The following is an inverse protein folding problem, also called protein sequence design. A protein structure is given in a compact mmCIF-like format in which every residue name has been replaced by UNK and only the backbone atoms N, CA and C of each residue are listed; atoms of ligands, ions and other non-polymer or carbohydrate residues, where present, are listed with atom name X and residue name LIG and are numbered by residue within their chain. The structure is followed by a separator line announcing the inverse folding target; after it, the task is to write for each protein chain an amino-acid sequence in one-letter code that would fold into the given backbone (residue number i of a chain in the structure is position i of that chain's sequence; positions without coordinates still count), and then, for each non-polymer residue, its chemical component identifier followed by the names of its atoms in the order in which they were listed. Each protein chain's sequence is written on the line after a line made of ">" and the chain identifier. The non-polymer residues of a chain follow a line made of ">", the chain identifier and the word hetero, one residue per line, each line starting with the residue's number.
data_IF_270749647778
#
_entry.id   IF_270749647778
#
_cell.length_a   1.000
_cell.length_b   1.000
_cell.length_c   1.000
_cell.angle_alpha   90.00
_cell.angle_beta   90.00
_cell.angle_gamma   90.00
#
_symmetry.space_group_name_H-M   'P 1'
#
loop_
_entity.id
_entity.type
_entity.pdbx_description
1 polymer ?
#
# COMPACT_ATOMS: atom_id res chain seq x y z
N UNK A 1 18.95 -9.83 7.63
CA UNK A 1 17.83 -10.13 7.24
C UNK A 1 16.61 -8.87 7.82
N UNK A 2 15.95 -8.75 7.09
CA UNK A 2 14.58 -8.16 7.52
C UNK A 2 13.33 -8.86 7.39
N UNK A 3 12.35 -8.71 8.61
CA UNK A 3 10.93 -9.37 7.87
C UNK A 3 10.37 -9.15 6.94
N UNK A 4 9.66 -10.41 6.10
CA UNK A 4 9.41 -10.18 5.09
C UNK A 4 7.84 -10.56 4.83
N UNK A 5 6.90 -9.95 3.86
CA UNK A 5 5.38 -10.48 4.40
C UNK A 5 5.14 -11.44 3.24
N UNK A 6 4.18 -12.56 3.69
CA UNK A 6 3.91 -13.85 3.05
C UNK A 6 3.00 -13.96 1.47
N UNK A 7 2.04 -12.21 1.34
CA UNK A 7 1.75 -11.90 -0.27
C UNK A 7 2.34 -10.84 -0.06
N UNK A 8 2.75 -10.36 -1.39
CA UNK A 8 3.00 -9.45 -2.17
C UNK A 8 1.88 -9.12 -3.38
N UNK A 9 0.77 -8.34 -3.81
CA UNK A 9 0.26 -7.93 -4.06
C UNK A 9 -0.33 -6.57 -5.07
N UNK A 10 0.12 -6.53 -6.45
CA UNK A 10 -0.40 -5.00 -7.00
C UNK A 10 -1.37 -4.43 -6.99
N UNK A 11 -1.73 -2.90 -6.41
CA UNK A 11 -2.83 -2.57 -7.37
C UNK A 11 -2.84 -1.72 -8.23
N UNK A 12 -3.47 -1.99 -9.66
CA UNK A 12 -2.78 -1.80 -10.85
C UNK A 12 -4.13 -0.38 -11.27
N UNK A 13 -3.61 0.65 -11.80
CA UNK A 13 -4.70 1.79 -12.83
C UNK A 13 -5.28 0.83 -13.02
N UNK A 14 -6.74 1.60 -13.28
CA UNK A 14 -7.88 1.02 -13.82
C UNK A 14 -7.81 1.36 -15.47
N UNK A 15 -6.89 2.57 -15.93
CA UNK A 15 -6.93 3.30 -16.97
C UNK A 15 -5.89 4.05 -16.90
N UNK A 16 -5.35 4.75 -18.14
CA UNK A 16 -4.33 5.33 -18.39
C UNK A 16 -4.21 6.77 -18.12
N UNK A 17 -3.25 7.55 -17.93
CA UNK A 17 -3.87 9.28 -17.26
C UNK A 17 -3.11 9.47 -16.75
N UNK A 18 -2.79 10.77 -15.68
CA UNK A 18 -1.57 11.21 -15.14
C UNK A 18 -2.68 11.33 -13.73
N UNK A 19 -1.52 11.04 -12.82
CA UNK A 19 -2.56 10.34 -10.94
C UNK A 19 -2.46 11.68 -10.62
N UNK A 20 -4.11 12.08 -10.30
CA UNK A 20 -3.94 13.60 -9.71
C UNK A 20 -3.98 13.74 -8.60
N UNK A 21 -4.33 12.90 -7.37
CA UNK A 21 -4.08 12.81 -6.03
C UNK A 21 -3.90 11.42 -5.52
N UNK A 22 -3.34 11.59 -4.20
CA UNK A 22 -3.32 10.41 -3.45
C UNK A 22 -3.71 10.64 -1.68
N UNK A 23 -4.55 10.13 -1.25
CA UNK A 23 -5.20 10.15 0.25
C UNK A 23 -4.18 9.83 1.17
N UNK A 24 -3.51 10.19 1.66
CA UNK A 24 -2.29 9.71 2.14
C UNK A 24 -2.92 9.13 4.07
N UNK A 25 -4.15 10.22 4.53
CA UNK A 25 -4.65 9.39 5.77
C UNK A 25 -5.22 8.16 5.05
N UNK A 26 -5.94 7.77 4.05
CA UNK A 26 -6.86 6.33 3.79
C UNK A 26 -5.38 5.67 3.47
N UNK A 27 -4.58 5.55 2.57
CA UNK A 27 -3.13 4.93 2.47
C UNK A 27 -2.72 4.43 3.96
N UNK A 28 -2.32 5.54 4.89
CA UNK A 28 -2.20 5.14 6.01
C UNK A 28 -2.53 4.46 7.00
N UNK A 29 -4.61 4.92 7.01
CA UNK A 29 -5.46 3.84 7.86
C UNK A 29 -5.33 2.40 6.98
N UNK A 30 -5.08 2.33 5.94
CA UNK A 30 -4.97 1.21 4.91
C UNK A 30 -4.28 0.27 5.78
N UNK A 31 -3.02 0.37 5.88
CA UNK A 31 -1.55 0.02 6.72
C UNK A 31 -1.84 -0.12 7.71
N UNK A 32 -2.72 0.59 8.84
CA UNK A 32 -3.34 0.09 9.88
C UNK A 32 -3.89 -1.05 9.94
N UNK A 33 -4.86 -1.26 9.03
CA UNK A 33 -5.89 -2.44 8.90
C UNK A 33 -5.14 -3.63 8.64
N UNK A 34 -3.70 -3.21 8.09
CA UNK A 34 -2.89 -4.73 7.49
C UNK A 34 -2.14 -5.28 8.22
N UNK A 35 -1.92 -4.30 9.81
CA UNK A 35 -1.29 -4.38 10.91
C UNK A 35 0.12 -3.63 11.07
N UNK A 36 0.27 -2.99 9.78
CA UNK A 36 1.78 -1.78 9.92
C UNK A 36 1.50 -0.86 10.71
N UNK A 37 0.27 -1.08 11.94
CA UNK A 37 0.30 0.71 12.64
C UNK A 37 -0.88 0.15 13.73
N UNK A 38 -0.82 0.70 15.03
CA UNK A 38 -1.90 0.47 15.85
C UNK A 38 -2.99 1.42 15.79
N UNK A 39 -4.45 0.76 15.70
CA UNK A 39 -5.46 1.41 16.16
C UNK A 39 -5.53 1.61 17.73
N UNK A 40 -5.04 0.86 18.71
CA UNK A 40 -5.03 1.30 20.01
C UNK A 40 -3.70 0.47 20.37
N UNK A 41 -3.18 1.55 21.48
CA UNK A 41 -2.16 2.14 22.01
C UNK A 41 -1.30 0.77 22.07
N UNK A 42 -1.99 -0.60 22.58
CA UNK A 42 -1.16 -1.91 22.94
C UNK A 42 -1.15 -3.08 21.47
N UNK A 43 -1.87 -2.24 20.50
CA UNK A 43 -1.66 -3.09 19.50
C UNK A 43 -0.29 -3.48 19.05
N UNK A 44 0.09 -4.90 18.70
CA UNK A 44 1.05 -5.35 18.07
C UNK A 44 1.13 -4.98 16.39
N UNK A 45 2.13 -4.38 16.42
CA UNK A 45 2.95 -4.08 14.98
C UNK A 45 3.29 -5.38 13.76
N UNK A 46 3.10 -5.70 12.80
CA UNK A 46 3.52 -6.72 11.94
C UNK A 46 4.63 -5.37 11.17
N UNK A 47 6.13 -5.91 11.37
CA UNK A 47 7.06 -4.89 10.60
C UNK A 47 7.24 -5.58 9.33
N UNK A 48 6.65 -6.79 8.46
CA UNK A 48 6.45 -7.61 7.29
C UNK A 48 5.56 -6.62 6.71
N UNK A 49 4.49 -6.11 6.90
CA UNK A 49 3.57 -5.46 6.00
C UNK A 49 3.28 -3.99 5.78
N UNK A 50 2.94 -3.56 5.13
CA UNK A 50 2.43 -2.45 4.53
C UNK A 50 2.05 -1.70 2.78
N UNK A 51 2.16 -0.79 2.74
CA UNK A 51 1.71 -0.42 1.61
C UNK A 51 3.17 0.27 0.90
N UNK A 52 3.36 -0.25 -0.03
CA UNK A 52 4.99 0.73 -1.46
C UNK A 52 4.03 1.27 -2.62
N UNK A 53 4.35 3.17 -2.32
CA UNK A 53 3.85 3.73 -3.33
C UNK A 53 4.75 3.29 -4.74
N UNK A 54 4.10 2.63 -6.25
CA UNK A 54 4.83 3.21 -6.96
C UNK A 54 4.53 3.81 -8.04
N UNK A 55 3.98 4.55 -7.88
CA UNK A 55 3.19 5.86 -8.67
C UNK A 55 2.89 6.99 -7.56
N UNK A 56 3.44 8.46 -8.09
CA UNK A 56 3.39 9.72 -7.01
C UNK A 56 2.51 10.69 -8.13
N UNK A 57 1.94 11.59 -7.26
CA UNK A 57 0.64 12.68 -7.99
C UNK A 57 1.82 13.37 -8.86
N UNK A 58 1.42 13.38 -10.14
CA UNK A 58 1.90 13.99 -11.21
C UNK A 58 2.95 13.46 -12.39
N UNK A 59 2.82 11.71 -11.75
CA UNK A 59 3.45 11.06 -12.84
C UNK A 59 2.00 10.63 -13.75
N UNK A 60 2.57 9.72 -15.06
CA UNK A 60 1.68 9.38 -15.85
C UNK A 60 1.95 7.88 -15.73
N UNK A 61 0.34 7.20 -15.94
CA UNK A 61 0.48 5.67 -15.60
C UNK A 61 -0.17 5.14 -17.03
N UNK A 62 0.06 3.76 -17.27
CA UNK A 62 -0.94 2.66 -18.10
C UNK A 62 -1.79 2.10 -17.15
N UNK A 63 -2.94 1.60 -18.34
CA UNK A 63 -3.80 0.70 -17.71
C UNK A 63 -2.66 -0.68 -17.13
N UNK A 64 -3.25 -1.01 -16.31
CA UNK A 64 -2.46 -1.79 -15.98
C UNK A 64 -1.21 -2.03 -14.97
N UNK A 65 -0.80 -0.44 -15.27
CA UNK A 65 0.93 0.02 -14.17
C UNK A 65 0.47 -0.16 -12.83
N UNK A 66 1.49 -0.79 -11.64
CA UNK A 66 0.79 -1.18 -10.57
C UNK A 66 0.92 0.90 -9.69
N UNK A 67 -0.26 1.04 -9.24
CA UNK A 67 -0.10 2.10 -9.05
C UNK A 67 0.58 1.97 -7.47
N UNK A 68 0.50 0.70 -6.50
CA UNK A 68 1.21 0.78 -5.18
C UNK A 68 1.05 -0.75 -5.40
N UNK A 69 2.37 -1.48 -4.24
CA UNK A 69 1.75 -3.06 -3.86
C UNK A 69 2.02 -2.89 -2.41
N UNK A 70 0.82 -3.91 -2.04
CA UNK A 70 0.10 -4.42 -0.84
C UNK A 70 0.80 -5.27 -0.35
N UNK A 71 1.55 -5.07 0.50
CA UNK A 71 2.20 -6.16 1.48
C UNK A 71 1.71 -6.63 2.70
N UNK A 72 1.54 -7.97 2.31
CA UNK A 72 0.37 -8.51 3.77
C UNK A 72 0.87 -9.89 3.99
N UNK A 73 0.27 -10.65 5.44
CA UNK A 73 0.19 -11.74 5.74
C UNK A 73 -1.06 -12.40 5.65
N UNK A 74 -2.39 -11.93 5.06
CA UNK A 74 -3.33 -12.71 5.06
C UNK A 74 -4.27 -11.95 4.16
N UNK A 75 -5.32 -12.64 3.57
CA UNK A 75 -6.48 -12.68 2.22
C UNK A 75 -7.35 -11.31 2.51
#
# INVERSE_FOLDING_TARGET
>A
NLPAASLVSPLDAGQSGWLAELHADTIGAAAVVLGGGRQKKDDTIDPAVGIVLAAKVGDQVEAGQPLCWIHANDE
#
